data_IF_299649605193
#
_entry.id   IF_299649605193
#
_cell.length_a   1.000
_cell.length_b   1.000
_cell.length_c   1.000
_cell.angle_alpha   90.00
_cell.angle_beta   90.00
_cell.angle_gamma   90.00
#
_symmetry.space_group_name_H-M   'P 1'
#
loop_
_entity.id
_entity.type
_entity.pdbx_description
1 polymer ?
#
# COMPACT_ATOMS: atom_id res chain seq x y z
N UNK A 1 -16.28 -23.29 0.94
CA UNK A 1 -14.29 -22.80 1.25
C UNK A 1 -14.12 -21.15 1.61
N UNK A 2 -13.51 -21.48 2.40
CA UNK A 2 -13.00 -19.95 3.40
C UNK A 2 -11.88 -19.70 3.14
N UNK A 3 -11.00 -18.40 3.36
CA UNK A 3 -10.40 -17.79 2.91
C UNK A 3 -8.57 -18.84 3.45
N UNK A 4 -8.90 -19.18 4.69
CA UNK A 4 -7.70 -20.10 5.63
C UNK A 4 -7.51 -21.55 4.94
N UNK A 5 -8.60 -21.97 4.13
CA UNK A 5 -8.79 -23.48 3.60
C UNK A 5 -8.02 -22.77 1.82
N UNK A 6 -8.37 -21.93 1.60
CA UNK A 6 -7.34 -21.27 0.27
C UNK A 6 -6.09 -21.55 0.43
N UNK A 7 -5.52 -20.37 1.24
CA UNK A 7 -4.50 -19.94 1.72
C UNK A 7 -3.96 -21.44 2.35
N UNK A 8 -4.29 -22.43 2.63
CA UNK A 8 -3.71 -23.55 2.79
C UNK A 8 -3.58 -24.23 1.76
N UNK A 9 -4.24 -24.70 1.14
CA UNK A 9 -4.15 -25.41 -0.48
C UNK A 9 -2.82 -24.29 -1.22
N UNK A 10 -2.45 -22.96 -1.11
CA UNK A 10 -1.10 -22.65 -1.82
C UNK A 10 -0.22 -22.68 -1.26
N UNK A 11 -0.08 -23.01 -0.02
CA UNK A 11 0.87 -23.62 1.00
C UNK A 11 1.59 -25.50 0.72
N UNK A 12 0.45 -26.14 0.57
CA UNK A 12 0.69 -27.21 0.25
C UNK A 12 1.37 -27.48 -1.02
N UNK A 13 0.76 -26.92 -2.15
CA UNK A 13 1.22 -26.75 -3.59
C UNK A 13 2.19 -26.40 -3.65
N UNK A 14 2.87 -25.40 -3.27
CA UNK A 14 4.48 -24.56 -2.60
C UNK A 14 5.46 -25.30 -2.20
N UNK A 15 4.83 -27.12 -1.18
CA UNK A 15 5.49 -27.35 -0.64
C UNK A 15 5.77 -28.64 -1.57
N UNK A 16 4.58 -28.89 -2.10
CA UNK A 16 4.64 -30.41 -3.35
C UNK A 16 5.97 -29.60 -4.02
N UNK A 17 5.75 -28.40 -4.75
CA UNK A 17 6.43 -28.12 -5.97
C UNK A 17 7.73 -27.56 -5.51
N UNK A 18 8.00 -27.79 -4.27
CA UNK A 18 9.01 -26.79 -3.78
C UNK A 18 9.40 -25.15 -4.18
N UNK A 19 8.47 -24.82 -4.48
CA UNK A 19 8.86 -23.92 -5.92
C UNK A 19 7.91 -22.39 -4.87
N UNK A 20 8.23 -21.29 -4.54
CA UNK A 20 7.05 -20.33 -3.89
C UNK A 20 6.27 -19.54 -5.33
N UNK A 21 4.70 -19.57 -4.74
CA UNK A 21 3.59 -19.73 -5.14
C UNK A 21 3.20 -18.31 -5.43
N UNK A 22 2.87 -18.16 -6.00
CA UNK A 22 2.15 -16.40 -6.78
C UNK A 22 1.13 -15.77 -6.05
N UNK A 23 0.59 -14.94 -5.36
CA UNK A 23 -0.32 -14.19 -4.83
C UNK A 23 -0.96 -13.47 -5.70
N UNK A 24 0.20 -12.37 -6.13
CA UNK A 24 0.04 -11.39 -7.26
C UNK A 24 1.04 -12.04 -8.38
N UNK A 25 -0.06 -11.67 -9.55
CA UNK A 25 0.55 -11.66 -10.99
C UNK A 25 1.86 -10.43 -11.11
N UNK A 26 1.08 -8.95 -10.49
CA UNK A 26 1.76 -7.89 -10.87
C UNK A 26 2.70 -7.73 -9.71
N UNK A 27 3.98 -6.84 -9.62
CA UNK A 27 5.09 -6.37 -8.70
C UNK A 27 4.38 -5.51 -7.70
N UNK A 28 4.80 -5.35 -6.56
CA UNK A 28 4.77 -4.10 -5.95
C UNK A 28 5.13 -3.31 -5.65
N UNK A 29 6.51 -2.88 -6.11
CA UNK A 29 7.53 -1.77 -6.18
C UNK A 29 8.34 -1.97 -8.14
N UNK A 30 8.97 -1.07 -8.04
CA UNK A 30 9.69 -1.15 -8.84
C UNK A 30 10.76 -1.14 -8.56
N UNK A 31 12.38 -2.40 -9.26
CA UNK A 31 13.61 -1.85 -8.65
C UNK A 31 14.24 -0.79 -9.25
N UNK A 32 14.91 -0.27 -8.18
CA UNK A 32 16.19 0.85 -8.94
C UNK A 32 17.56 0.83 -8.28
N UNK A 33 18.19 1.05 -9.31
CA UNK A 33 19.63 0.30 -9.46
C UNK A 33 20.51 2.09 -8.55
N UNK A 34 19.44 2.96 -8.03
CA UNK A 34 19.98 3.75 -7.01
C UNK A 34 19.82 3.32 -5.80
N UNK A 35 19.04 1.91 -5.32
CA UNK A 35 18.41 1.64 -4.02
C UNK A 35 19.82 1.75 -3.40
N UNK A 36 19.82 1.67 -1.86
CA UNK A 36 20.59 1.32 -1.44
C UNK A 36 20.13 -0.29 -0.32
N UNK A 37 21.35 -1.25 -0.11
CA UNK A 37 20.77 -2.54 0.48
C UNK A 37 21.54 -2.11 1.72
N UNK A 38 20.47 -2.12 2.80
CA UNK A 38 21.32 -1.45 4.57
C UNK A 38 20.81 -2.54 4.93
N UNK A 39 21.58 -3.19 6.54
CA UNK A 39 21.06 -3.67 7.61
C UNK A 39 21.84 -3.11 8.83
N UNK A 40 21.03 -3.11 9.64
CA UNK A 40 21.43 -1.79 10.65
C UNK A 40 21.08 -2.79 12.02
N UNK A 41 21.29 -2.96 12.61
CA UNK A 41 21.72 -3.46 13.98
C UNK A 41 22.12 -2.76 15.07
N UNK A 42 21.07 -2.92 16.18
CA UNK A 42 21.93 -2.47 17.38
C UNK A 42 21.84 -3.23 18.81
N UNK A 43 23.12 -3.29 18.90
CA UNK A 43 23.71 -3.85 20.21
C UNK A 43 24.13 -3.30 21.18
N UNK A 44 24.00 -3.66 22.46
CA UNK A 44 24.99 -2.62 23.36
C UNK A 44 24.90 -1.21 23.72
N UNK A 45 23.81 -0.68 23.08
CA UNK A 45 24.12 0.90 23.19
C UNK A 45 25.24 1.21 21.82
N UNK A 46 25.45 0.65 21.21
CA UNK A 46 26.15 0.46 19.75
C UNK A 46 24.75 0.27 18.22
N UNK A 47 25.21 0.76 17.22
CA UNK A 47 24.49 0.15 16.06
C UNK A 47 25.77 0.15 14.86
N UNK A 48 25.72 -0.89 14.63
CA UNK A 48 26.24 -1.55 13.49
C UNK A 48 25.59 -1.21 12.10
N UNK A 49 25.95 -0.72 11.36
CA UNK A 49 25.44 -0.42 9.58
C UNK A 49 26.66 -1.14 8.53
N UNK A 50 25.93 -1.98 7.91
CA UNK A 50 25.87 -2.71 6.35
C UNK A 50 25.33 -1.71 5.43
N UNK A 51 26.31 -1.77 4.54
CA UNK A 51 25.88 -1.36 3.32
C UNK A 51 26.43 -1.63 2.01
N UNK A 52 25.55 -1.64 0.74
CA UNK A 52 25.81 -1.67 -0.35
C UNK A 52 24.84 -1.26 -1.41
N UNK A 53 25.59 -0.58 -2.51
CA UNK A 53 24.34 0.36 -4.08
C UNK A 53 24.67 -1.46 -4.90
N UNK A 54 23.99 -1.01 -5.61
CA UNK A 54 23.74 -2.02 -6.72
C UNK A 54 24.66 -2.66 -7.11
N UNK A 55 26.01 -1.99 -7.64
CA UNK A 55 26.95 -2.81 -7.87
C UNK A 55 28.40 -2.48 -6.85
N UNK A 56 28.29 -2.18 -5.58
CA UNK A 56 28.67 -2.18 -4.67
C UNK A 56 29.68 -3.24 -4.11
N UNK A 57 30.24 -2.83 -3.31
CA UNK A 57 30.48 -4.16 -2.34
C UNK A 57 30.33 -3.69 -0.63
N UNK A 58 30.16 -4.39 0.00
CA UNK A 58 29.30 -4.39 1.19
C UNK A 58 30.67 -3.85 1.94
N UNK A 59 30.23 -2.73 2.57
CA UNK A 59 31.42 -2.00 3.80
C UNK A 59 30.22 -1.75 4.83
N UNK A 60 31.04 -2.06 5.80
CA UNK A 60 30.01 -2.11 7.17
C UNK A 60 30.99 -1.04 8.12
N UNK A 61 30.32 -0.05 9.15
CA UNK A 61 31.01 0.58 10.08
C UNK A 61 29.99 0.85 11.45
N UNK A 62 29.92 1.28 12.22
CA UNK A 62 29.55 1.74 13.39
C UNK A 62 29.60 3.32 13.78
N UNK A 63 28.15 3.79 14.53
CA UNK A 63 27.51 4.96 15.58
C UNK A 63 27.36 6.05 14.07
N UNK A 64 28.19 7.19 14.62
CA UNK A 64 28.53 8.22 13.86
C UNK A 64 28.75 8.03 12.10
N UNK A 65 29.79 7.03 12.17
CA UNK A 65 30.58 6.75 10.90
C UNK A 65 29.42 6.00 10.19
N UNK A 66 28.48 5.92 10.15
CA UNK A 66 27.63 4.95 9.37
C UNK A 66 26.92 5.50 8.56
N UNK A 67 26.54 7.09 8.71
CA UNK A 67 26.00 7.91 8.50
C UNK A 67 26.91 8.56 7.19
N UNK A 68 28.28 8.39 7.92
CA UNK A 68 28.98 8.83 6.92
C UNK A 68 29.42 8.07 5.71
N UNK A 69 29.27 6.79 5.66
CA UNK A 69 29.04 5.76 5.34
C UNK A 69 27.77 5.43 4.60
N UNK A 70 26.77 5.63 5.00
CA UNK A 70 25.36 6.22 3.64
C UNK A 70 25.58 7.14 2.82
N UNK A 71 26.12 8.40 3.60
CA UNK A 71 25.98 9.55 2.35
C UNK A 71 27.34 9.49 1.27
N UNK A 72 28.42 8.49 1.56
CA UNK A 72 29.43 7.79 0.48
C UNK A 72 28.69 7.24 -0.32
N UNK A 73 27.86 6.27 0.20
CA UNK A 73 26.89 5.46 -0.75
C UNK A 73 26.12 6.20 -1.40
N UNK A 74 25.64 7.43 -1.60
CA UNK A 74 24.87 7.99 -1.71
C UNK A 74 23.25 8.22 -1.21
N UNK A 75 23.24 7.64 0.05
CA UNK A 75 22.63 7.70 0.94
C UNK A 75 21.91 9.07 1.82
N UNK A 76 21.98 10.52 1.11
CA UNK A 76 22.11 11.71 1.84
C UNK A 76 21.25 12.63 0.76
N UNK A 77 20.99 13.50 1.68
CA UNK A 77 19.80 14.50 1.18
C UNK A 77 20.28 15.76 0.50
N UNK A 78 21.85 15.83 0.48
CA UNK A 78 22.79 16.93 0.54
C UNK A 78 23.34 17.08 -1.12
N UNK A 79 23.44 17.75 -1.74
CA UNK A 79 23.69 17.38 -3.32
C UNK A 79 22.44 17.56 -4.07
N UNK A 80 22.16 17.94 -5.35
CA UNK A 80 21.23 17.38 -6.09
C UNK A 80 21.20 15.97 -6.68
N UNK A 81 20.86 15.10 -5.84
CA UNK A 81 20.31 13.58 -5.95
C UNK A 81 18.98 13.51 -6.27
N UNK A 82 18.53 12.28 -7.05
CA UNK A 82 17.52 12.17 -6.83
C UNK A 82 17.27 10.63 -5.79
N UNK A 83 16.07 10.72 -5.24
CA UNK A 83 15.94 9.98 -3.74
C UNK A 83 16.99 8.49 -4.09
N UNK A 84 17.51 7.75 -3.16
CA UNK A 84 17.86 6.59 -3.18
C UNK A 84 17.29 5.55 -2.19
N UNK A 85 16.33 4.89 -2.88
CA UNK A 85 15.28 3.71 -2.47
C UNK A 85 16.15 2.92 -1.32
N UNK A 86 15.45 2.48 0.26
CA UNK A 86 16.30 1.63 1.11
C UNK A 86 15.89 0.44 1.09
N UNK A 87 16.68 -0.65 0.68
CA UNK A 87 16.38 -2.25 0.94
C UNK A 87 16.62 -2.58 1.48
N UNK A 88 16.33 -3.29 2.43
CA UNK A 88 16.03 -4.52 3.96
C UNK A 88 15.20 -5.27 3.99
N UNK A 89 16.25 -6.07 4.77
CA UNK A 89 15.07 -7.56 5.12
C UNK A 89 15.21 -8.02 6.12
N UNK A 90 14.67 -7.02 7.23
CA UNK A 90 14.27 -6.89 8.72
C UNK A 90 13.42 -5.99 8.89
N UNK A 91 12.92 -6.19 10.00
CA UNK A 91 12.01 -4.53 11.08
C UNK A 91 12.50 -4.04 11.69
N UNK A 92 14.03 -4.31 11.86
CA UNK A 92 14.63 -3.41 13.36
C UNK A 92 15.58 -2.51 12.39
N UNK A 93 16.19 -2.77 10.81
CA UNK A 93 17.07 -1.99 10.17
C UNK A 93 16.22 -0.53 10.43
N UNK A 94 15.30 -0.11 9.84
CA UNK A 94 14.93 1.37 9.89
C UNK A 94 14.79 1.79 11.04
N UNK A 95 14.33 1.57 12.38
CA UNK A 95 14.28 1.82 13.23
C UNK A 95 15.55 2.29 14.47
N UNK A 96 16.52 1.12 13.68
CA UNK A 96 17.87 1.81 14.61
C UNK A 96 18.34 2.52 14.04
N UNK A 97 18.21 2.68 12.31
CA UNK A 97 19.08 3.95 11.37
C UNK A 97 18.37 5.37 11.98
N UNK A 98 16.74 5.23 12.63
CA UNK A 98 16.16 6.37 13.03
C UNK A 98 16.83 6.86 14.39
N UNK A 99 17.12 5.63 15.10
CA UNK A 99 17.36 6.10 16.34
C UNK A 99 18.98 6.71 16.15
N UNK A 100 19.79 5.97 15.24
CA UNK A 100 21.37 6.62 14.98
C UNK A 100 20.99 8.52 14.48
N UNK A 101 20.33 8.34 14.07
CA UNK A 101 20.07 9.71 12.96
C UNK A 101 19.55 10.68 13.75
N UNK A 102 18.82 10.57 14.28
CA UNK A 102 17.79 11.58 16.18
C UNK A 102 19.22 12.03 16.52
N UNK A 103 20.38 10.70 16.81
CA UNK A 103 21.23 11.23 17.68
C UNK A 103 22.38 12.05 16.74
N UNK A 104 22.39 12.18 15.98
CA UNK A 104 23.16 13.26 14.95
C UNK A 104 22.41 14.21 13.76
N UNK A 105 21.43 14.16 14.18
CA UNK A 105 20.63 15.50 13.30
C UNK A 105 21.24 16.90 13.26
N UNK A 106 22.11 17.33 13.83
CA UNK A 106 22.62 18.23 14.14
C UNK A 106 24.44 18.09 14.12
N UNK A 107 24.89 16.88 12.97
CA UNK A 107 26.37 16.72 13.13
C UNK A 107 26.45 17.77 12.40
N UNK A 108 27.90 18.47 12.65
CA UNK A 108 28.12 19.52 12.68
C UNK A 108 28.74 19.22 10.61
N UNK A 109 29.39 17.61 10.54
CA UNK A 109 29.61 17.42 9.47
C UNK A 109 27.96 16.90 8.22
N UNK A 110 28.17 18.21 6.88
CA UNK A 110 26.64 17.98 6.57
C UNK A 110 26.48 16.61 5.58
N UNK A 111 27.38 15.94 5.54
CA UNK A 111 27.38 14.57 4.93
C UNK A 111 26.39 13.70 5.98
N UNK A 112 26.95 13.80 6.98
CA UNK A 112 26.50 13.27 8.23
C UNK A 112 24.83 13.82 8.34
N UNK A 113 24.94 15.33 8.82
CA UNK A 113 23.54 15.47 8.49
C UNK A 113 22.44 15.30 7.45
N UNK A 114 23.49 15.06 6.21
CA UNK A 114 22.36 14.67 5.45
C UNK A 114 21.80 13.70 5.12
N UNK A 115 22.35 12.32 5.62
CA UNK A 115 22.20 11.26 5.78
C UNK A 115 21.09 10.48 7.05
N UNK A 116 21.37 11.51 7.93
CA UNK A 116 20.18 11.24 8.80
C UNK A 116 18.90 11.85 8.49
N UNK A 117 19.05 13.06 7.68
CA UNK A 117 17.93 13.93 7.04
C UNK A 117 17.19 12.70 5.39
N UNK A 118 18.27 11.77 5.41
CA UNK A 118 17.40 10.96 4.35
C UNK A 118 16.90 9.61 5.39
N UNK A 119 17.85 9.09 6.14
CA UNK A 119 16.88 8.30 7.08
C UNK A 119 15.28 8.71 7.73
N UNK A 120 15.26 10.20 8.22
CA UNK A 120 14.56 10.49 8.66
C UNK A 120 12.92 10.61 7.40
N UNK A 121 13.51 10.60 6.01
CA UNK A 121 12.60 10.93 4.89
C UNK A 121 12.13 9.30 4.67
N UNK A 122 13.18 8.28 5.06
CA UNK A 122 13.09 7.29 4.60
C UNK A 122 12.02 6.24 5.72
N UNK A 123 11.98 7.06 7.27
CA UNK A 123 11.44 6.88 7.92
C UNK A 123 9.55 7.14 7.75
N UNK A 124 9.52 8.59 7.31
CA UNK A 124 7.80 9.00 6.92
C UNK A 124 7.60 8.00 5.96
N UNK A 125 8.30 7.56 4.67
CA UNK A 125 7.94 6.70 3.58
C UNK A 125 7.63 5.37 4.27
N UNK A 126 8.21 4.99 4.79
CA UNK A 126 7.75 3.31 5.48
C UNK A 126 6.45 3.33 5.92
N UNK A 127 5.91 4.49 6.59
CA UNK A 127 4.68 4.38 6.79
C UNK A 127 3.69 4.30 5.80
N UNK A 128 3.90 4.30 4.04
CA UNK A 128 3.31 4.50 3.27
C UNK A 128 2.76 3.08 2.70
N UNK A 129 1.90 2.59 2.42
CA UNK A 129 1.63 1.36 1.51
C UNK A 129 1.75 1.40 0.13
N UNK A 130 3.05 0.52 0.09
CA UNK A 130 2.80 0.50 -1.52
C UNK A 130 4.37 1.57 -1.95
N UNK A 131 4.67 2.26 -1.21
CA UNK A 131 6.02 3.51 -1.15
C UNK A 131 7.35 1.92 -2.10
N UNK A 132 7.52 2.40 -2.99
CA UNK A 132 9.11 2.38 -3.40
C UNK A 132 10.09 2.54 -2.88
N UNK A 133 10.01 3.80 -1.98
CA UNK A 133 10.79 4.30 -1.06
C UNK A 133 11.90 3.47 -0.20
N UNK A 134 11.11 2.80 0.75
CA UNK A 134 11.67 1.84 1.75
C UNK A 134 10.58 0.32 1.43
N UNK A 135 11.79 -0.52 0.69
CA UNK A 135 11.06 -1.85 0.73
C UNK A 135 11.96 -2.49 1.75
N UNK A 136 11.13 -3.31 2.50
CA UNK A 136 11.53 -4.47 3.21
C UNK A 136 11.18 -5.44 2.13
N UNK A 137 12.21 -6.43 2.01
CA UNK A 137 12.17 -7.65 0.90
C UNK A 137 11.20 -9.17 1.42
N UNK A 138 11.40 -9.11 2.81
CA UNK A 138 10.39 -10.01 3.35
C UNK A 138 9.13 -9.50 3.49
N UNK A 139 8.28 -8.57 3.62
CA UNK A 139 7.11 -8.10 3.59
C UNK A 139 7.18 -7.82 1.76
N UNK A 140 7.63 -7.26 1.06
CA UNK A 140 7.27 -7.74 -0.21
C UNK A 140 7.19 -8.83 -0.61
N UNK A 141 8.24 -9.69 -0.48
CA UNK A 141 8.28 -10.90 -0.73
C UNK A 141 6.68 -11.72 -0.37
N UNK A 142 6.59 -11.97 1.31
CA UNK A 142 5.12 -12.21 1.56
C UNK A 142 4.11 -11.88 0.79
N UNK A 143 3.95 -10.61 0.36
CA UNK A 143 2.64 -9.98 -0.03
C UNK A 143 2.57 -10.55 -1.83
N UNK A 144 3.38 -10.70 -2.40
CA UNK A 144 3.70 -11.68 -3.84
C UNK A 144 3.65 -12.52 -3.56
N UNK A 145 4.07 -13.61 -2.76
CA UNK A 145 4.37 -15.27 -2.45
C UNK A 145 3.75 -15.71 -1.64
N UNK A 146 3.73 -16.87 -1.48
CA UNK A 146 3.93 -18.34 -0.36
C UNK A 146 4.59 -19.18 -0.63
N UNK A 147 5.78 -19.37 0.86
CA UNK A 147 6.08 -20.65 0.58
C UNK A 147 5.38 -21.56 0.91
N UNK A 148 5.98 -22.83 0.85
CA UNK A 148 5.65 -24.18 1.47
C UNK A 148 5.99 -24.33 2.86
N UNK A 149 6.32 -23.68 3.27
CA UNK A 149 6.67 -23.33 4.99
C UNK A 149 5.02 -22.77 5.87
N UNK A 150 5.92 -23.03 7.35
CA UNK A 150 4.81 -22.26 7.93
C UNK A 150 4.71 -20.76 8.30
N UNK A 151 3.64 -20.36 8.13
CA UNK A 151 3.77 -18.48 8.30
C UNK A 151 4.55 -17.88 9.20
N UNK A 152 4.80 -18.50 10.78
CA UNK A 152 6.08 -17.80 11.20
C UNK A 152 7.50 -18.19 10.63
N UNK A 153 8.01 -19.03 9.79
CA UNK A 153 9.00 -19.23 8.70
C UNK A 153 9.01 -17.57 8.20
N UNK A 154 7.86 -17.58 7.02
CA UNK A 154 8.00 -16.30 6.34
C UNK A 154 8.46 -15.46 6.85
N UNK A 155 8.07 -14.97 8.20
CA UNK A 155 9.16 -14.01 8.73
C UNK A 155 10.65 -13.80 8.85
N UNK A 156 11.12 -14.87 8.10
CA UNK A 156 12.56 -14.75 8.58
C UNK A 156 13.35 -14.40 6.78
N UNK A 157 14.07 -13.56 6.89
CA UNK A 157 14.65 -13.17 5.59
C UNK A 157 15.75 -14.49 5.23
N UNK A 158 16.19 -15.40 6.05
CA UNK A 158 16.88 -16.63 5.73
C UNK A 158 15.94 -17.39 4.77
N UNK A 159 15.01 -18.01 5.55
CA UNK A 159 13.54 -18.66 4.87
C UNK A 159 13.65 -18.24 3.27
N UNK A 160 13.59 -17.10 2.94
CA UNK A 160 13.11 -16.23 1.62
C UNK A 160 14.23 -16.75 0.99
N UNK A 161 15.40 -16.39 1.35
CA UNK A 161 16.72 -16.65 0.61
C UNK A 161 16.89 -18.16 0.10
N UNK A 162 16.61 -18.93 1.30
CA UNK A 162 16.66 -20.22 0.59
C UNK A 162 15.65 -20.67 -0.30
N UNK A 163 14.45 -20.22 -0.31
CA UNK A 163 13.17 -20.56 -0.96
C UNK A 163 13.73 -19.91 -2.30
N UNK A 164 14.37 -18.67 -2.57
CA UNK A 164 14.82 -17.95 -4.29
C UNK A 164 15.68 -18.09 -4.51
N UNK A 165 16.75 -19.20 -4.02
CA UNK A 165 18.23 -19.68 -4.28
C UNK A 165 19.14 -18.55 -4.17
N UNK A 166 18.68 -17.61 -3.28
CA UNK A 166 19.33 -16.76 -2.79
C UNK A 166 20.84 -17.05 -1.70
N UNK A 167 22.45 -17.05 -2.58
CA UNK A 167 23.00 -17.65 -1.53
C UNK A 167 24.01 -16.72 -0.82
N UNK A 168 23.98 -15.54 -1.21
CA UNK A 168 24.50 -14.01 -0.67
C UNK A 168 23.88 -13.97 0.80
N UNK A 169 24.79 -13.90 1.71
CA UNK A 169 23.42 -13.78 2.91
C UNK A 169 24.18 -12.27 3.20
N UNK A 170 24.99 -11.23 2.36
CA UNK A 170 25.48 -9.93 2.72
C UNK A 170 24.36 -9.31 2.30
N UNK A 171 24.31 -8.14 2.19
CA UNK A 171 23.79 -6.84 1.85
C UNK A 171 23.93 -6.93 0.45
N UNK A 172 24.81 -7.04 -0.30
CA UNK A 172 24.73 -7.13 -1.79
C UNK A 172 23.34 -8.08 -2.48
N UNK A 173 23.65 -8.88 -1.98
CA UNK A 173 22.52 -10.41 -1.79
C UNK A 173 20.83 -9.69 -1.82
N UNK A 174 20.93 -8.35 -1.22
CA UNK A 174 19.84 -7.65 -1.56
C UNK A 174 19.23 -6.89 -2.40
N UNK A 175 19.67 -7.12 -3.51
CA UNK A 175 19.54 -6.28 -4.54
C UNK A 175 19.13 -7.30 -5.95
N UNK A 176 19.95 -8.84 -5.56
CA UNK A 176 19.54 -10.29 -6.36
C UNK A 176 18.08 -10.35 -5.75
N UNK A 177 18.32 -10.69 -4.59
CA UNK A 177 16.35 -10.79 -4.20
C UNK A 177 15.64 -9.52 -4.64
N UNK A 178 15.43 -8.24 -4.75
CA UNK A 178 14.66 -7.60 -5.03
C UNK A 178 14.73 -7.82 -6.44
N UNK A 179 15.77 -8.00 -7.26
CA UNK A 179 15.05 -8.09 -8.75
C UNK A 179 14.73 -9.80 -8.97
N UNK A 180 14.79 -10.47 -8.20
CA UNK A 180 13.60 -12.00 -8.12
C UNK A 180 12.45 -11.32 -8.02
N UNK A 181 11.86 -10.55 -7.06
CA UNK A 181 10.37 -10.19 -6.91
C UNK A 181 10.09 -9.30 -7.40
N UNK A 182 10.66 -8.96 -8.21
CA UNK A 182 9.76 -7.02 -8.92
C UNK A 182 9.87 -7.58 -10.28
N UNK A 183 10.19 -9.02 -10.65
CA UNK A 183 9.74 -8.99 -12.48
C UNK A 183 8.54 -9.12 -12.08
N UNK A 184 7.92 -8.33 -13.90
CA UNK A 184 6.53 -8.26 -14.39
C UNK A 184 5.52 -7.08 -13.69
N UNK A 185 5.02 -6.61 -14.52
CA UNK A 185 4.02 -5.52 -14.71
C UNK A 185 3.39 -4.92 -13.13
N UNK A 186 4.17 -3.47 -13.01
CA UNK A 186 3.57 -3.05 -11.40
C UNK A 186 2.08 -3.20 -11.58
N UNK A 187 1.62 -3.15 -10.17
CA UNK A 187 0.34 -3.19 -9.35
C UNK A 187 -0.34 -1.81 -9.94
N UNK A 188 -1.08 -2.19 -10.52
CA UNK A 188 -2.19 -0.90 -10.97
C UNK A 188 -2.51 -0.30 -9.89
N UNK A 189 -2.62 1.41 -10.06
CA UNK A 189 -2.64 2.34 -9.31
C UNK A 189 -1.76 2.88 -7.71
N UNK A 190 -0.25 2.06 -8.13
CA UNK A 190 0.51 2.23 -7.42
C UNK A 190 1.47 3.08 -7.90
N UNK A 191 1.51 3.57 -9.52
CA UNK A 191 1.58 4.46 -9.82
C UNK A 191 1.52 6.12 -9.08
N UNK A 192 0.42 6.48 -8.38
CA UNK A 192 0.20 7.57 -7.96
C UNK A 192 0.66 8.05 -6.77
N UNK A 193 1.78 6.41 -6.07
CA UNK A 193 2.14 6.51 -4.58
C UNK A 193 3.24 6.92 -4.95
N UNK A 194 3.99 6.33 -6.23
CA UNK A 194 5.33 6.50 -6.58
C UNK A 194 5.93 7.90 -6.89
N UNK A 195 4.99 8.58 -7.65
CA UNK A 195 4.64 9.73 -7.50
C UNK A 195 4.57 10.75 -6.28
N UNK A 196 3.87 10.25 -5.72
CA UNK A 196 4.17 10.78 -4.19
C UNK A 196 5.22 10.65 -3.33
N UNK A 197 6.06 9.46 -3.79
CA UNK A 197 7.56 9.70 -2.78
C UNK A 197 8.49 10.07 -3.37
N UNK A 198 8.36 10.60 -4.57
CA UNK A 198 9.13 11.64 -5.71
C UNK A 198 8.59 12.98 -5.11
N UNK A 199 7.33 13.50 -5.16
CA UNK A 199 6.81 14.92 -4.51
C UNK A 199 7.06 14.64 -2.92
N UNK A 200 7.12 14.05 -2.33
CA UNK A 200 7.78 13.91 -1.01
C UNK A 200 9.32 14.23 -0.54
N UNK A 201 10.00 13.14 -1.22
CA UNK A 201 11.72 13.87 -1.53
C UNK A 201 11.62 15.15 -1.85
N UNK A 202 11.36 15.78 -3.28
CA UNK A 202 11.38 17.77 -3.96
C UNK A 202 11.32 18.32 -2.56
N UNK A 203 9.96 17.82 -1.84
CA UNK A 203 9.44 18.63 -0.75
C UNK A 203 10.84 18.68 0.61
N UNK A 204 10.99 17.64 0.92
CA UNK A 204 12.32 16.95 1.99
C UNK A 204 13.44 17.71 1.52
N UNK A 205 13.87 17.74 0.23
CA UNK A 205 14.96 18.68 -0.19
C UNK A 205 15.11 20.14 0.20
N UNK A 206 13.97 20.27 -0.23
CA UNK A 206 13.53 21.65 -0.43
C UNK A 206 13.60 22.46 1.24
N UNK A 207 13.35 21.11 1.92
CA UNK A 207 13.03 22.00 3.39
C UNK A 207 14.48 22.05 3.34
N UNK A 208 15.52 20.98 3.82
CA UNK A 208 16.45 20.68 4.17
C UNK A 208 17.30 21.86 3.57
N UNK A 209 17.23 22.34 2.34
CA UNK A 209 17.67 23.00 1.79
C UNK A 209 17.71 24.35 2.21
N UNK A 210 16.75 24.72 3.10
CA UNK A 210 16.00 25.81 3.60
C UNK A 210 16.35 26.20 5.39
N UNK A 211 17.12 25.04 5.47
CA UNK A 211 17.59 24.63 7.08
C UNK A 211 16.55 24.76 7.97
N UNK A 212 15.39 23.86 7.16
CA UNK A 212 14.19 22.99 8.09
C UNK A 212 15.07 21.76 9.07
N UNK A 213 14.54 21.95 10.44
CA UNK A 213 14.79 20.88 11.44
C UNK A 213 14.22 19.83 11.62
N UNK A 214 13.89 18.82 10.65
CA UNK A 214 13.58 17.74 10.48
C UNK A 214 13.60 16.59 11.68
N UNK A 215 14.47 16.92 12.82
CA UNK A 215 14.26 16.20 13.80
C UNK A 215 13.13 16.62 15.16
N UNK A 216 12.33 18.01 14.88
CA UNK A 216 11.85 18.35 15.48
C UNK A 216 9.79 17.71 15.31
N UNK A 217 9.16 17.69 16.39
CA UNK A 217 7.84 16.98 16.03
C UNK A 217 7.10 18.13 14.90
N UNK A 218 6.81 17.93 14.05
CA UNK A 218 5.46 18.16 13.39
C UNK A 218 4.67 19.04 14.24
N UNK A 219 4.48 19.67 13.60
CA UNK A 219 2.96 20.98 14.08
C UNK A 219 1.44 19.99 13.86
N UNK A 220 0.57 20.14 14.32
CA UNK A 220 -0.67 19.38 14.05
C UNK A 220 -1.55 19.96 12.97
N UNK A 221 -0.99 20.33 11.97
CA UNK A 221 -1.54 20.33 11.00
C UNK A 221 -0.66 19.34 9.67
N UNK A 222 0.84 19.67 9.69
CA UNK A 222 1.57 18.99 9.10
C UNK A 222 1.12 17.69 9.62
N UNK A 223 1.01 17.39 11.06
CA UNK A 223 1.09 15.60 11.28
C UNK A 223 -0.55 15.43 10.67
N UNK A 224 -1.89 16.11 10.71
CA UNK A 224 -3.12 15.69 9.96
C UNK A 224 -2.94 15.11 8.66
N UNK A 225 -2.35 15.84 7.67
CA UNK A 225 -1.80 16.00 6.17
C UNK A 225 -1.01 14.93 5.99
N UNK A 226 -0.29 14.49 6.93
CA UNK A 226 0.99 13.11 7.08
C UNK A 226 0.07 11.81 7.42
N UNK A 227 -0.70 11.79 8.26
CA UNK A 227 -1.57 10.96 8.60
C UNK A 227 -2.58 10.70 7.16
N UNK A 228 -3.46 11.75 7.16
CA UNK A 228 -4.21 11.39 5.50
C UNK A 228 -3.89 10.96 3.94
N UNK A 229 -2.20 11.69 4.04
CA UNK A 229 -1.56 11.00 3.03
C UNK A 229 -1.12 9.85 2.91
N UNK A 230 -1.10 8.87 4.26
CA UNK A 230 -1.20 7.74 4.61
C UNK A 230 -2.34 6.72 4.26
N UNK A 231 -3.04 7.19 4.96
CA UNK A 231 -5.01 6.82 4.49
C UNK A 231 -5.08 6.81 3.14
N UNK A 232 -4.65 7.86 1.96
CA UNK A 232 -4.89 8.03 0.98
C UNK A 232 -3.99 6.86 0.24
N UNK A 233 -2.66 6.57 0.58
CA UNK A 233 -1.83 5.55 0.17
C UNK A 233 -2.15 3.88 0.83
N UNK A 234 -3.04 3.76 1.71
CA UNK A 234 -3.24 2.70 2.27
C UNK A 234 -4.82 2.45 1.46
N UNK A 235 -5.72 3.40 1.46
CA UNK A 235 -7.10 3.18 0.27
C UNK A 235 -6.26 2.77 -1.35
N UNK A 236 -5.43 3.23 -1.66
CA UNK A 236 -5.21 3.03 -3.03
C UNK A 236 -4.36 1.48 -3.21
N UNK A 237 -3.40 1.23 -2.39
CA UNK A 237 -2.79 0.19 -2.10
C UNK A 237 -3.89 -0.92 -2.26
N UNK A 238 -4.59 -0.77 -1.08
CA UNK A 238 -6.23 -1.54 -1.13
C UNK A 238 -6.88 -2.17 -2.38
N UNK A 239 -7.01 -1.20 -3.17
CA UNK A 239 -7.74 -1.10 -4.29
C UNK A 239 -6.86 -1.16 -5.41
N UNK A 240 -5.25 -1.28 -5.20
CA UNK A 240 -4.17 -1.62 -6.48
C UNK A 240 -4.40 -3.24 -6.38
N UNK A 241 -4.27 -4.06 -5.11
CA UNK A 241 -4.25 -4.96 -4.76
C UNK A 241 -5.79 -6.12 -5.47
N UNK A 242 -7.08 -5.49 -5.56
CA UNK A 242 -8.44 -6.36 -5.95
C UNK A 242 -7.93 -5.15 -7.70
N UNK A 243 -7.44 -5.01 -7.99
CA UNK A 243 -6.82 -5.48 -9.69
C UNK A 243 -6.12 -5.95 -10.11
N UNK A 244 -5.13 -6.84 -9.12
CA UNK A 244 -4.59 -8.35 -9.48
C UNK A 244 -5.63 -9.36 -9.60
N UNK A 245 -5.71 -10.11 -10.79
CA UNK A 245 -6.27 -11.18 -10.89
C UNK A 245 -6.03 -12.13 -9.71
N UNK A 246 -5.27 -12.55 -9.42
CA UNK A 246 -4.75 -13.88 -8.83
C UNK A 246 -5.43 -13.28 -6.96
N UNK A 247 -5.17 -12.04 -6.63
CA UNK A 247 -5.43 -11.10 -5.62
C UNK A 247 -7.05 -11.62 -5.58
N UNK A 248 -7.83 -11.38 -6.53
CA UNK A 248 -9.30 -11.48 -6.59
C UNK A 248 -9.39 -12.70 -6.39
N UNK A 249 -9.44 -13.51 -6.68
CA UNK A 249 -9.75 -15.10 -6.88
C UNK A 249 -9.77 -15.58 -4.92
N UNK A 250 -8.77 -14.90 -4.41
CA UNK A 250 -8.27 -14.60 -2.68
C UNK A 250 -9.27 -14.09 -2.17
N UNK A 251 -9.98 -12.60 -2.94
CA UNK A 251 -10.75 -11.60 -2.20
C UNK A 251 -12.08 -11.93 -2.18
N UNK A 252 -12.84 -13.20 -3.30
CA UNK A 252 -14.06 -13.60 -3.39
C UNK A 252 -14.42 -14.53 -1.56
N UNK A 253 -13.27 -15.19 -0.96
CA UNK A 253 -13.38 -15.58 -0.10
C UNK A 253 -13.28 -14.97 0.99
N UNK A 254 -13.08 -13.41 1.02
CA UNK A 254 -12.80 -12.68 1.96
C UNK A 254 -13.90 -11.59 2.08
N UNK A 255 -14.93 -11.91 1.17
CA UNK A 255 -16.10 -10.96 0.43
C UNK A 255 -15.88 -9.75 -0.08
N UNK A 256 -14.38 -9.18 -0.42
CA UNK A 256 -14.35 -8.19 -1.05
C UNK A 256 -14.55 -7.94 -2.66
N UNK A 257 -14.39 -9.43 -3.17
CA UNK A 257 -14.88 -9.57 -4.53
C UNK A 257 -16.43 -10.34 -4.32
N UNK A 258 -17.52 -10.05 -5.26
CA UNK A 258 -18.19 -10.72 -5.47
C UNK A 258 -18.74 -11.45 -6.65
N UNK A 259 -18.93 -12.97 -6.72
CA UNK A 259 -19.46 -13.21 -7.94
C UNK A 259 -20.98 -13.76 -7.80
N UNK A 260 -21.56 -13.11 -9.09
CA UNK A 260 -23.48 -13.61 -9.02
C UNK A 260 -23.68 -13.81 -10.50
N UNK A 261 -24.83 -14.11 -10.30
CA UNK A 261 -25.59 -13.87 -12.04
C UNK A 261 -26.33 -12.51 -12.29
N UNK A 262 -26.47 -12.03 -13.48
CA UNK A 262 -27.64 -10.93 -13.59
C UNK A 262 -28.71 -11.00 -13.78
N UNK A 263 -29.34 -10.13 -13.16
CA UNK A 263 -30.82 -9.77 -13.58
C UNK A 263 -31.19 -8.28 -14.03
N UNK A 264 -31.88 -8.53 -14.90
CA UNK A 264 -31.77 -7.13 -15.84
C UNK A 264 -33.19 -7.33 -15.83
N UNK A 265 -33.62 -6.02 -15.41
CA UNK A 265 -34.86 -5.39 -15.67
C UNK A 265 -35.12 -4.09 -16.43
N UNK A 266 -35.72 -4.27 -17.72
CA UNK A 266 -35.31 -3.22 -18.68
C UNK A 266 -36.51 -1.79 -17.76
N UNK A 267 -35.63 -0.84 -18.66
CA UNK A 267 -36.94 0.29 -18.24
C UNK A 267 -38.24 0.10 -18.51
N UNK A 268 -38.91 0.84 -18.00
CA UNK A 268 -40.62 0.49 -17.96
C UNK A 268 -40.98 1.24 -19.50
N UNK A 269 -41.82 0.62 -20.23
CA UNK A 269 -41.71 0.88 -21.92
C UNK A 269 -42.56 2.86 -22.29
N UNK A 270 -42.77 3.81 -21.39
CA UNK A 270 -42.67 5.00 -21.79
C UNK A 270 -42.19 5.73 -20.39
N UNK A 271 -41.11 5.24 -20.23
CA UNK A 271 -40.14 5.96 -19.16
C UNK A 271 -38.72 6.63 -20.61
N UNK A 272 -38.68 8.19 -20.23
CA UNK A 272 -37.69 8.78 -20.73
C UNK A 272 -36.17 8.14 -19.88
N UNK A 273 -35.93 7.30 -19.24
CA UNK A 273 -34.74 6.74 -18.88
C UNK A 273 -34.68 5.54 -19.10
N UNK A 274 -33.22 5.13 -19.90
CA UNK A 274 -33.11 4.50 -20.73
C UNK A 274 -32.24 3.12 -19.80
N UNK A 275 -32.28 3.19 -18.67
CA UNK A 275 -31.20 2.89 -17.75
C UNK A 275 -31.99 1.73 -17.11
N UNK A 276 -31.31 0.48 -17.45
CA UNK A 276 -32.38 -0.67 -16.52
C UNK A 276 -31.79 -0.96 -14.89
N UNK A 277 -32.59 -1.29 -14.46
CA UNK A 277 -32.30 -1.85 -13.08
C UNK A 277 -31.35 -3.38 -13.49
N UNK A 278 -30.00 -3.17 -12.31
CA UNK A 278 -29.55 -4.66 -12.11
C UNK A 278 -29.67 -5.26 -11.38
N UNK A 279 -29.91 -6.73 -10.78
CA UNK A 279 -29.82 -7.26 -9.52
C UNK A 279 -28.82 -8.52 -9.65
N UNK A 280 -27.64 -8.56 -8.61
CA UNK A 280 -26.96 -9.36 -8.89
C UNK A 280 -27.07 -10.62 -7.95
N UNK A 281 -27.72 -11.94 -7.92
CA UNK A 281 -27.42 -12.56 -7.45
C UNK A 281 -26.44 -13.43 -7.02
N UNK A 282 -25.40 -13.54 -5.96
CA UNK A 282 -24.46 -13.43 -5.46
C UNK A 282 -24.67 -15.25 -5.26
N UNK A 283 -23.09 -16.05 -5.97
CA UNK A 283 -22.97 -17.47 -5.17
C UNK A 283 -22.53 -17.38 -3.44
N UNK A 284 -22.48 -16.35 -3.22
CA UNK A 284 -22.29 -16.40 -1.38
C UNK A 284 -22.77 -15.31 -0.74
N UNK A 285 -22.98 -15.81 0.43
CA UNK A 285 -23.52 -14.47 1.37
C UNK A 285 -22.45 -13.94 2.23
N UNK A 286 -21.12 -14.07 1.59
CA UNK A 286 -20.46 -13.16 2.63
C UNK A 286 -19.83 -11.94 2.35
N UNK A 287 -20.92 -11.35 1.49
CA UNK A 287 -19.81 -10.26 0.14
C UNK A 287 -20.08 -8.81 1.75
N UNK A 288 -18.55 -7.96 1.54
CA UNK A 288 -18.48 -6.83 2.00
C UNK A 288 -19.04 -5.54 1.41
N UNK A 289 -19.39 -5.58 0.53
CA UNK A 289 -20.01 -4.84 -0.41
C UNK A 289 -21.66 -4.08 0.19
N UNK A 290 -21.01 -2.60 0.86
CA UNK A 290 -22.12 -2.07 1.70
C UNK A 290 -22.93 -1.22 0.97
N UNK A 291 -24.87 -1.34 1.18
CA UNK A 291 -25.33 -0.59 0.62
C UNK A 291 -25.11 0.88 0.42
N UNK A 292 -25.13 1.43 -0.90
CA UNK A 292 -24.57 3.17 -0.54
C UNK A 292 -22.97 3.21 -1.23
N UNK A 293 -22.37 1.88 -1.36
CA UNK A 293 -20.89 1.66 -1.62
C UNK A 293 -21.13 1.84 -3.51
N UNK A 294 -20.25 2.58 -3.95
CA UNK A 294 -19.74 2.39 -5.04
C UNK A 294 -19.17 1.17 -5.75
N UNK A 295 -19.50 0.63 -6.79
CA UNK A 295 -18.74 -0.86 -7.07
C UNK A 295 -18.61 -0.82 -8.47
N UNK A 296 -17.32 -1.21 -8.73
CA UNK A 296 -17.02 -1.45 -10.19
C UNK A 296 -17.61 -2.67 -10.84
N UNK A 297 -18.30 -3.45 -11.64
CA UNK A 297 -18.80 -4.64 -11.84
C UNK A 297 -18.15 -4.95 -13.75
N UNK A 298 -18.03 -6.20 -13.94
CA UNK A 298 -17.78 -6.68 -15.44
C UNK A 298 -18.47 -8.53 -15.60
N UNK A 299 -18.30 -8.59 -16.93
CA UNK A 299 -19.09 -9.77 -17.01
C UNK A 299 -17.79 -11.12 -16.81
N UNK A 300 -17.79 -11.84 -16.36
CA UNK A 300 -16.93 -12.99 -16.35
C UNK A 300 -16.53 -13.23 -15.43
N UNK A 301 -14.99 -13.75 -15.15
CA UNK A 301 -14.42 -14.25 -13.56
C UNK A 301 -13.70 -13.63 -13.17
N UNK A 302 -13.27 -13.46 -11.71
CA UNK A 302 -12.00 -12.94 -11.42
C UNK A 302 -10.47 -12.80 -11.74
N UNK A 303 -10.39 -13.81 -12.58
CA UNK A 303 -8.88 -14.00 -12.89
C UNK A 303 -9.23 -13.09 -14.58
N UNK A 304 -10.41 -12.99 -14.75
CA UNK A 304 -10.38 -12.28 -16.39
C UNK A 304 -9.64 -10.45 -16.15
N UNK A 305 -9.08 -10.43 -17.50
CA UNK A 305 -8.88 -8.77 -17.39
C UNK A 305 -9.80 -8.32 -17.82
N UNK A 306 -10.95 -7.22 -17.33
CA UNK A 306 -12.03 -6.66 -17.62
C UNK A 306 -11.95 -5.70 -18.70
N UNK A 307 -12.35 -5.75 -20.18
CA UNK A 307 -12.20 -5.03 -21.40
C UNK A 307 -13.06 -4.21 -20.89
N UNK A 308 -14.25 -3.92 -20.69
CA UNK A 308 -15.65 -3.30 -20.21
C UNK A 308 -15.87 -3.63 -18.57
N UNK A 309 -16.02 -2.50 -18.15
CA UNK A 309 -16.57 -2.20 -16.74
C UNK A 309 -17.70 -1.32 -16.91
N UNK A 310 -18.05 -1.53 -15.79
CA UNK A 310 -19.68 -0.67 -15.47
C UNK A 310 -19.47 0.01 -14.16
N UNK A 311 -19.77 1.27 -13.57
CA UNK A 311 -19.59 1.65 -12.61
C UNK A 311 -21.31 2.13 -11.71
N UNK A 312 -21.58 1.45 -10.81
CA UNK A 312 -23.00 1.22 -10.02
C UNK A 312 -22.86 1.25 -8.54
N UNK A 313 -23.72 2.12 -8.07
CA UNK A 313 -24.07 1.71 -6.41
C UNK A 313 -24.93 0.91 -6.35
N UNK A 314 -24.07 0.03 -4.81
CA UNK A 314 -25.22 -0.87 -4.29
C UNK A 314 -26.59 0.05 -4.08
N UNK A 315 -27.75 -0.31 -4.41
CA UNK A 315 -28.97 0.54 -3.74
C UNK A 315 -29.61 -0.39 -3.01
N UNK A 316 -29.34 -2.10 -2.59
CA UNK A 316 -30.27 -3.04 -1.58
C UNK A 316 -29.49 -4.36 -1.20
N UNK A 317 -29.57 -4.43 -0.35
CA UNK A 317 -29.17 -6.00 -0.23
C UNK A 317 -30.37 -6.81 0.36
N UNK A 318 -30.17 -7.98 0.15
CA UNK A 318 -31.26 -8.67 0.33
C UNK A 318 -30.66 -10.67 0.70
N UNK A 319 -31.58 -11.12 1.41
CA UNK A 319 -31.26 -12.51 1.06
C UNK A 319 -32.58 -13.48 0.65
N UNK A 320 -32.47 -13.90 -0.26
CA UNK A 320 -33.83 -14.35 -1.01
C UNK A 320 -33.56 -15.86 -1.24
N UNK A 321 -34.17 -16.84 -1.02
CA UNK A 321 -33.74 -18.23 -0.96
C UNK A 321 -32.39 -18.45 -0.58
N UNK A 322 -32.11 -18.13 0.79
CA UNK A 322 -30.66 -18.28 0.88
C UNK A 322 -29.58 -18.02 0.38
N UNK A 323 -29.87 -17.23 -0.93
CA UNK A 323 -28.89 -16.28 -1.96
C UNK A 323 -28.95 -15.07 -1.23
N UNK A 324 -27.51 -14.54 -1.59
CA UNK A 324 -27.29 -12.87 -1.55
C UNK A 324 -27.89 -12.06 -2.80
N UNK A 325 -28.65 -11.16 -2.87
CA UNK A 325 -29.14 -10.61 -4.01
C UNK A 325 -28.81 -9.32 -3.95
N UNK A 326 -28.43 -8.80 -4.61
CA UNK A 326 -27.40 -7.27 -4.31
C UNK A 326 -28.18 -6.22 -5.67
N UNK A 327 -28.70 -5.38 -5.18
CA UNK A 327 -29.46 -4.56 -6.15
C UNK A 327 -28.49 -3.35 -6.40
N UNK A 328 -28.64 -3.21 -7.64
CA UNK A 328 -27.87 -2.09 -8.14
C UNK A 328 -28.35 -0.71 -8.80
N UNK A 329 -28.12 0.32 -8.86
CA UNK A 329 -28.62 1.57 -9.37
C UNK A 329 -28.35 1.16 -11.09
N UNK A 330 -28.69 2.68 -11.66
CA UNK A 330 -28.94 2.43 -12.91
C UNK A 330 -27.66 1.79 -14.14
N UNK A 331 -27.44 1.17 -15.01
CA UNK A 331 -26.55 0.67 -15.35
C UNK A 331 -26.31 1.21 -17.03
N UNK A 332 -25.50 1.69 -17.44
CA UNK A 332 -25.28 2.19 -19.08
C UNK A 332 -25.03 1.20 -19.97
N UNK A 333 -24.00 1.66 -21.07
CA UNK A 333 -23.78 0.90 -21.71
C UNK A 333 -22.79 -0.53 -21.90
N UNK A 334 -22.58 -0.55 -20.66
CA UNK A 334 -21.95 -1.52 -20.42
C UNK A 334 -22.59 -2.85 -19.33
N UNK A 335 -24.11 -2.36 -19.53
CA UNK A 335 -24.96 -3.50 -18.45
C UNK A 335 -25.18 -4.91 -18.85
N UNK A 336 -24.79 -5.54 -18.04
CA UNK A 336 -24.54 -7.04 -18.18
C UNK A 336 -25.67 -7.78 -18.97
N UNK A 337 -25.17 -9.18 -19.54
CA UNK A 337 -26.59 -9.66 -20.44
C UNK A 337 -27.43 -10.43 -19.10
N UNK A 338 -29.02 -10.82 -19.32
CA UNK A 338 -29.59 -11.33 -18.21
C UNK A 338 -29.14 -12.61 -18.27
N UNK A 339 -28.98 -13.47 -17.05
CA UNK A 339 -28.19 -14.42 -17.10
C UNK A 339 -26.46 -14.24 -16.75
N UNK A 340 -25.80 -13.08 -17.11
CA UNK A 340 -24.43 -13.18 -17.25
C UNK A 340 -24.01 -13.46 -16.19
N UNK A 341 -22.60 -14.07 -16.00
CA UNK A 341 -21.89 -14.54 -14.65
C UNK A 341 -21.27 -12.96 -14.66
N UNK A 342 -21.68 -12.44 -13.15
CA UNK A 342 -20.78 -11.09 -13.09
C UNK A 342 -19.80 -10.50 -12.04
N UNK A 343 -19.05 -10.45 -12.18
CA UNK A 343 -18.32 -10.16 -10.86
C UNK A 343 -18.10 -8.65 -10.28
N UNK A 344 -18.33 -8.27 -8.96
CA UNK A 344 -18.27 -6.78 -8.47
C UNK A 344 -17.40 -6.43 -6.97
N UNK A 345 -16.64 -5.86 -7.15
CA UNK A 345 -15.40 -5.14 -6.17
C UNK A 345 -16.19 -3.56 -5.93
N UNK A 346 -15.45 -3.02 -4.68
CA UNK A 346 -15.39 -1.93 -4.44
C UNK A 346 -14.81 -0.99 -6.08
N UNK A 347 -16.00 0.19 -5.83
CA UNK A 347 -14.92 1.30 -7.10
C UNK A 347 -13.94 1.71 -6.14
N UNK A 348 -12.66 1.95 -6.71
CA UNK A 348 -11.13 1.89 -6.86
C UNK A 348 -11.30 3.64 -6.14
N UNK A 349 -10.61 4.22 -5.13
CA UNK A 349 -10.65 5.95 -5.36
C UNK A 349 -9.84 6.24 -6.31
N UNK A 350 -10.45 7.53 -6.98
CA UNK A 350 -10.08 8.91 -7.68
C UNK A 350 -8.81 8.79 -7.05
N UNK A 351 -7.28 9.19 -7.66
CA UNK A 351 -6.46 9.56 -7.54
C UNK A 351 -6.31 11.22 -7.73
N UNK A 352 -6.85 11.56 -8.41
CA UNK A 352 -6.79 13.13 -9.35
C UNK A 352 -8.01 13.59 -7.93
N UNK A 353 -8.79 12.88 -7.76
CA UNK A 353 -9.56 13.51 -6.48
C UNK A 353 -8.95 13.68 -5.36
N UNK A 354 -8.40 12.94 -4.99
CA UNK A 354 -7.62 12.66 -3.42
C UNK A 354 -6.72 13.66 -3.80
N UNK A 355 -5.67 14.10 -5.10
CA UNK A 355 -4.48 15.10 -5.14
C UNK A 355 -5.28 16.85 -5.09
N UNK A 356 -6.73 16.59 -5.82
CA UNK A 356 -7.43 17.89 -5.52
C UNK A 356 -7.74 18.39 -4.18
N UNK A 357 -8.36 16.94 -3.62
CA UNK A 357 -8.32 17.10 -1.94
C UNK A 357 -7.49 18.13 -1.03
N UNK A 358 -6.07 17.39 -1.18
CA UNK A 358 -4.60 17.77 -0.71
C UNK A 358 -5.14 19.62 -0.51
N UNK A 359 -4.89 20.12 -1.14
CA UNK A 359 -4.55 21.66 -1.42
C UNK A 359 -5.83 22.13 -0.61
N UNK A 360 -6.97 21.86 -0.58
CA UNK A 360 -8.17 22.38 0.40
C UNK A 360 -7.99 22.18 1.91
N UNK A 361 -7.54 20.54 2.05
CA UNK A 361 -7.46 20.13 3.39
C UNK A 361 -6.27 21.19 4.11
N UNK A 362 -5.02 21.06 3.02
CA UNK A 362 -4.03 21.87 3.95
C UNK A 362 -4.28 23.19 4.36
N UNK A 363 -5.29 24.10 3.51
CA UNK A 363 -5.80 24.94 3.32
C UNK A 363 -6.91 25.21 4.82
N UNK A 364 -7.67 23.72 5.09
CA UNK A 364 -8.60 23.93 5.90
C UNK A 364 -7.91 23.78 7.39
N UNK A 365 -6.75 23.14 7.40
CA UNK A 365 -6.08 22.57 8.60
C UNK A 365 -5.38 23.45 9.41
N UNK A 366 -4.71 24.52 8.45
CA UNK A 366 -3.82 25.98 8.59
C UNK A 366 -4.70 26.85 8.98
N UNK A 367 -6.14 26.92 8.58
CA UNK A 367 -6.86 28.01 8.49
C UNK A 367 -7.17 28.86 10.18
N UNK A 368 -6.97 29.80 10.29
CA UNK A 368 -7.16 30.63 11.75
C UNK A 368 -8.50 29.77 12.90
N UNK A 369 -9.38 29.19 12.10
CA UNK A 369 -10.85 28.48 12.74
C UNK A 369 -10.68 26.94 13.06
N UNK A 370 -9.64 26.49 12.48
CA UNK A 370 -9.12 25.25 12.77
C UNK A 370 -8.56 24.83 14.00
N UNK A 371 -9.64 23.95 15.14
CA UNK A 371 -9.13 24.25 15.97
C UNK A 371 -7.52 22.91 16.15
N UNK A 372 -7.24 22.70 14.61
CA UNK A 372 -6.29 21.95 14.70
C UNK A 372 -4.45 23.31 14.67
N UNK A 373 -5.25 24.39 14.72
CA UNK A 373 -4.01 25.39 14.19
C UNK A 373 -4.35 26.45 15.43
N UNK A 374 -5.62 26.08 16.27
CA UNK A 374 -5.64 27.11 17.58
C UNK A 374 -5.10 26.38 18.94
N UNK A 375 -5.37 24.73 18.50
CA UNK A 375 -5.40 24.18 19.91
C UNK A 375 -6.72 24.21 20.72
N UNK A 376 -7.44 25.03 20.53
CA UNK A 376 -8.86 25.07 20.74
C UNK A 376 -9.68 23.54 20.35
N UNK A 377 -10.27 22.88 21.17
CA UNK A 377 -11.07 21.75 21.24
C UNK A 377 -12.05 22.59 20.84
N UNK A 378 -12.75 21.95 19.73
CA UNK A 378 -13.85 22.34 19.22
C UNK A 378 -15.03 21.84 20.72
N UNK A 379 -15.97 22.97 20.71
CA UNK A 379 -16.94 23.25 21.48
C UNK A 379 -17.98 21.50 21.36
N UNK A 380 -18.02 20.91 21.87
CA UNK A 380 -18.87 19.88 22.05
C UNK A 380 -20.46 19.78 21.64
N UNK A 381 -20.55 20.19 20.17
CA UNK A 381 -21.87 20.06 19.76
C UNK A 381 -22.65 18.59 19.51
N UNK A 382 -23.53 18.68 20.03
CA UNK A 382 -24.91 17.74 19.80
C UNK A 382 -25.27 17.55 18.42
N UNK A 383 -24.44 17.22 17.78
CA UNK A 383 -25.30 17.19 16.40
C UNK A 383 -25.52 15.39 16.30
N UNK A 384 -26.17 15.17 15.67
CA UNK A 384 -26.92 13.82 15.30
C UNK A 384 -25.83 13.53 14.43
N UNK A 385 -25.13 12.46 14.96
CA UNK A 385 -24.23 11.80 14.21
C UNK A 385 -24.58 10.42 13.91
N UNK A 386 -24.92 10.51 12.50
CA UNK A 386 -25.43 9.09 11.44
C UNK A 386 -25.08 7.48 12.34
N UNK A 387 -26.03 6.63 13.07
CA UNK A 387 -25.23 5.60 13.78
C UNK A 387 -24.30 4.80 12.75
N UNK A 388 -24.01 4.75 11.91
CA UNK A 388 -23.51 4.17 10.56
C UNK A 388 -22.34 4.39 10.93
N UNK A 389 -21.64 5.89 10.78
CA UNK A 389 -20.36 6.64 11.32
C UNK A 389 -19.98 6.47 12.81
N UNK A 390 -20.76 5.87 14.10
CA UNK A 390 -20.67 5.44 14.85
C UNK A 390 -20.09 3.98 14.90
N UNK A 391 -20.72 3.05 14.13
CA UNK A 391 -20.36 1.56 13.99
C UNK A 391 -19.45 1.35 13.47
N UNK A 392 -19.11 2.82 12.19
CA UNK A 392 -17.59 2.33 11.40
C UNK A 392 -16.61 2.79 12.45
N UNK A 393 -17.05 3.67 13.28
CA UNK A 393 -15.89 4.02 14.09
C UNK A 393 -15.33 3.40 15.58
N UNK A 394 -16.31 1.88 15.68
CA UNK A 394 -16.07 0.95 16.27
C UNK A 394 -15.79 -0.31 16.28
N UNK A 395 -15.38 -0.50 14.80
CA UNK A 395 -15.04 -1.65 14.45
C UNK A 395 -13.42 -1.89 13.67
N UNK A 396 -12.84 -0.60 14.45
CA UNK A 396 -11.19 -0.38 14.46
C UNK A 396 -10.68 -1.34 16.05
#
# INVERSE_FOLDING_TARGET
MSVEWFDLAQRLYAAETRSPVARLTHTTFVPSTAALAVRAVARGGSVTVAVAGFEGREERTRDVDALGLLAAHGGTIVGRCDPAPLLTDDTGTLPALVTLARAHAHHPDPQVAGAAAMVAWWADRADHPGTSAVVNLVAASSARYVLGTTPEAERSATTWRQWLGISDDSVIGLHEWAAKISGGPLLPLLEPIHEDDRYSWDRALSAATAGHDWSRPDNTASAAMGLRTRCDAADLKAAALLDDPLWRQRAVHTGHVAVGVASVTPPPIRSRRRNASLAVTCERLDSRLRVGSEVTGWMGTPADKPFERFCVEVTSAHVVEGKLVLHLGSVGAHAPAPGARVCLMPQPPSPQTMRAGRGRYWRLYRARRSWLSTGQTPVAARREVPLDVLIAGAED
#
